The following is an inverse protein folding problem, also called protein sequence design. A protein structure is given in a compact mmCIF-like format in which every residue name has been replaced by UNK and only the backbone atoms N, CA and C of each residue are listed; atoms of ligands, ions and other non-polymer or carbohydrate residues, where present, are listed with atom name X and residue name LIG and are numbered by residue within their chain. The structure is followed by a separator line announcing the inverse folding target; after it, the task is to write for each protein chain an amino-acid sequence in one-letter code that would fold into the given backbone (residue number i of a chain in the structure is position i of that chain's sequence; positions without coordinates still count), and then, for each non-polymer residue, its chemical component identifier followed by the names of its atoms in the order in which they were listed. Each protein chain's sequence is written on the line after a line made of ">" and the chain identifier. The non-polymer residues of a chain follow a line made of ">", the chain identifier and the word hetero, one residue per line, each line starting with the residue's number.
data_IF_155239831521
#
_entry.id   IF_155239831521
#
_cell.length_a   1.000
_cell.length_b   1.000
_cell.length_c   1.000
_cell.angle_alpha   90.00
_cell.angle_beta   90.00
_cell.angle_gamma   90.00
#
_symmetry.space_group_name_H-M   'P 1'
#
loop_
_entity.id
_entity.type
_entity.pdbx_description
1 polymer ?
#
# COMPACT_ATOMS: atom_id res chain seq x y z
N UNK A 1 57.23 10.17 -16.67
CA UNK A 1 56.18 9.05 -16.50
C UNK A 1 55.99 8.53 -15.45
N UNK A 2 56.93 8.32 -14.26
CA UNK A 2 56.24 7.75 -13.59
C UNK A 2 56.24 8.03 -11.94
N UNK A 3 56.84 10.02 -12.18
CA UNK A 3 55.88 11.22 -11.03
C UNK A 3 54.46 11.21 -11.38
N UNK A 4 54.13 10.92 -12.60
CA UNK A 4 52.54 11.39 -12.82
C UNK A 4 51.60 10.37 -12.55
N UNK A 5 52.16 8.76 -12.26
CA UNK A 5 51.76 8.11 -12.14
C UNK A 5 51.33 7.83 -10.26
N UNK A 6 52.68 8.66 -9.85
CA UNK A 6 52.75 8.22 -8.23
C UNK A 6 51.29 9.53 -7.88
N UNK A 7 51.26 10.58 -8.51
CA UNK A 7 50.01 11.64 -8.10
C UNK A 7 48.89 11.55 -8.46
N UNK A 8 48.29 10.79 -9.25
CA UNK A 8 47.66 9.73 -9.70
C UNK A 8 46.99 8.92 -8.44
N UNK A 9 48.16 7.73 -8.34
CA UNK A 9 47.62 7.04 -6.95
C UNK A 9 47.58 7.84 -5.90
N UNK A 10 48.15 8.50 -5.42
CA UNK A 10 47.88 9.60 -3.91
C UNK A 10 46.56 10.13 -4.44
N UNK A 11 45.86 10.68 -5.23
CA UNK A 11 44.59 10.82 -5.39
C UNK A 11 43.91 10.02 -5.32
N UNK A 12 43.65 8.98 -5.63
CA UNK A 12 42.84 7.69 -5.63
C UNK A 12 42.67 7.15 -4.53
N UNK A 13 43.80 7.33 -3.19
CA UNK A 13 44.06 6.46 -2.17
C UNK A 13 42.93 7.82 -1.33
N UNK A 14 43.08 8.93 -1.77
CA UNK A 14 42.91 9.92 -0.75
C UNK A 14 41.27 10.10 -1.28
N UNK A 15 40.77 9.36 -2.41
CA UNK A 15 39.20 9.49 -2.76
C UNK A 15 38.66 8.44 -1.65
N UNK A 16 39.95 7.26 -2.23
CA UNK A 16 39.11 5.99 -0.99
C UNK A 16 38.82 6.88 0.37
N UNK A 17 39.52 7.08 0.90
CA UNK A 17 40.34 7.70 2.38
C UNK A 17 38.71 8.56 2.82
N UNK A 18 38.51 8.97 1.81
CA UNK A 18 37.37 10.12 2.06
C UNK A 18 35.87 9.48 1.84
N UNK A 19 35.76 8.65 0.87
CA UNK A 19 34.58 7.61 1.12
C UNK A 19 34.17 7.10 2.33
N UNK A 20 35.45 6.46 3.49
CA UNK A 20 35.20 5.99 4.48
C UNK A 20 34.48 6.52 5.61
N UNK A 21 34.78 8.25 5.48
CA UNK A 21 34.23 9.54 6.57
C UNK A 21 32.94 9.91 5.99
N UNK A 22 32.31 9.14 4.95
CA UNK A 22 30.96 9.44 4.69
C UNK A 22 29.87 8.98 5.88
N UNK A 23 29.73 9.63 6.81
CA UNK A 23 28.84 9.65 7.69
C UNK A 23 27.40 9.01 6.98
N UNK A 24 26.92 8.00 7.59
CA UNK A 24 25.86 6.76 7.08
C UNK A 24 24.35 7.73 6.32
N UNK A 25 24.71 8.30 5.73
CA UNK A 25 23.53 9.25 5.18
C UNK A 25 22.63 8.72 4.33
N UNK A 26 23.15 7.18 3.67
CA UNK A 26 22.50 6.76 2.57
C UNK A 26 21.02 5.89 4.25
N UNK A 27 21.51 5.62 5.09
CA UNK A 27 20.46 5.23 5.63
C UNK A 27 19.40 6.16 6.76
N UNK A 28 19.68 7.19 6.62
CA UNK A 28 18.40 8.45 7.68
C UNK A 28 17.48 8.24 6.52
N UNK A 29 17.12 8.11 5.39
CA UNK A 29 16.25 7.89 4.34
C UNK A 29 15.14 6.76 4.94
N UNK A 30 15.73 5.52 5.52
CA UNK A 30 14.84 4.82 5.72
C UNK A 30 14.21 4.53 7.45
N UNK A 31 14.57 5.53 8.55
CA UNK A 31 14.47 5.17 9.55
C UNK A 31 13.27 6.49 10.14
N UNK A 32 13.76 7.91 9.28
CA UNK A 32 12.68 9.00 9.60
C UNK A 32 11.31 8.54 8.61
N UNK A 33 10.66 7.80 8.23
CA UNK A 33 9.89 7.16 8.11
C UNK A 33 8.96 6.38 8.83
N UNK A 34 9.86 6.13 9.65
CA UNK A 34 9.28 4.83 10.98
C UNK A 34 8.89 5.77 12.05
N UNK A 35 8.05 6.58 12.36
CA UNK A 35 7.55 7.00 12.99
C UNK A 35 6.23 6.72 12.88
N UNK A 36 5.88 5.48 13.42
CA UNK A 36 4.43 4.47 13.40
C UNK A 36 3.84 5.55 14.46
N UNK A 37 2.77 6.03 13.45
CA UNK A 37 2.38 6.84 14.05
C UNK A 37 1.16 6.57 15.04
N UNK A 38 1.65 6.98 16.30
CA UNK A 38 0.41 6.86 17.70
C UNK A 38 -1.17 7.10 17.28
N UNK A 39 -1.71 6.55 16.61
CA UNK A 39 -3.08 6.95 15.94
C UNK A 39 -3.92 6.67 17.70
N UNK A 40 -4.74 7.68 17.73
CA UNK A 40 -5.77 7.85 19.19
C UNK A 40 -6.41 6.22 18.94
N UNK A 41 -6.26 5.38 17.92
CA UNK A 41 -7.23 3.82 18.20
C UNK A 41 -5.96 2.71 18.87
N UNK A 42 -4.98 3.52 18.77
CA UNK A 42 -4.04 2.19 19.97
C UNK A 42 -2.24 2.46 19.24
N UNK A 43 -1.52 1.43 20.06
CA UNK A 43 -0.05 1.53 19.45
C UNK A 43 0.03 0.67 18.65
N UNK A 44 0.83 1.45 17.63
CA UNK A 44 1.37 0.53 16.39
C UNK A 44 2.23 -0.29 16.51
N UNK A 45 2.40 -1.20 16.03
CA UNK A 45 3.37 -2.14 16.48
C UNK A 45 4.48 -2.16 14.47
N UNK A 46 3.73 -2.53 13.74
CA UNK A 46 4.35 -2.79 12.24
C UNK A 46 3.71 -2.16 11.20
N UNK A 47 4.13 -1.25 10.52
CA UNK A 47 3.55 -0.72 9.39
C UNK A 47 4.50 -0.87 7.95
N UNK A 48 3.76 -1.38 6.78
CA UNK A 48 4.44 -2.10 5.50
C UNK A 48 3.63 -1.38 4.58
N UNK A 49 4.79 -0.92 3.41
CA UNK A 49 3.78 -0.22 2.37
C UNK A 49 4.38 -0.82 1.04
N UNK A 50 3.42 -0.54 -0.01
CA UNK A 50 3.64 -1.25 -1.28
C UNK A 50 2.97 -0.54 -2.20
N UNK A 51 3.14 -0.08 -3.19
CA UNK A 51 2.37 0.46 -4.25
C UNK A 51 1.72 -0.76 -5.10
N UNK A 52 0.42 -0.71 -5.37
CA UNK A 52 -0.22 -1.52 -6.22
C UNK A 52 -0.45 -1.34 -7.22
N UNK A 53 -0.26 -0.19 -7.96
CA UNK A 53 -0.67 0.58 -9.15
C UNK A 53 -0.21 1.51 -9.25
N UNK A 54 0.38 2.28 -10.58
CA UNK A 54 0.69 4.24 -10.62
C UNK A 54 -0.17 4.80 -9.67
N UNK A 55 0.52 5.25 -8.98
CA UNK A 55 -0.46 6.66 -7.96
C UNK A 55 -1.62 5.96 -6.99
N UNK A 56 -1.26 4.31 -6.73
CA UNK A 56 -2.27 3.38 -5.79
C UNK A 56 -1.16 2.97 -4.43
N UNK A 57 -1.36 3.41 -3.59
CA UNK A 57 -0.54 3.05 -2.31
C UNK A 57 -1.44 1.63 -1.30
N UNK A 58 -0.60 0.68 -1.49
CA UNK A 58 -1.45 0.31 0.14
C UNK A 58 -0.51 -0.19 0.86
N UNK A 59 -1.12 -0.13 2.31
CA UNK A 59 -0.70 0.12 3.42
C UNK A 59 -0.86 -1.12 4.67
N UNK A 60 -0.26 -2.07 5.52
CA UNK A 60 -0.90 -3.18 6.29
C UNK A 60 -0.27 -2.30 7.57
N UNK A 61 -1.03 -1.94 8.65
CA UNK A 61 -0.58 -1.62 9.42
C UNK A 61 -1.02 -2.46 11.04
N UNK A 62 -0.21 -3.27 11.66
CA UNK A 62 -0.52 -4.49 12.62
C UNK A 62 -0.78 -2.90 14.15
N UNK A 63 -1.04 -3.34 14.97
CA UNK A 63 -1.57 -2.57 16.05
C UNK A 63 -1.99 -3.11 17.33
N UNK A 64 -1.72 -2.27 18.18
CA UNK A 64 -2.58 -3.15 20.19
C UNK A 64 -3.16 -2.04 20.31
N UNK A 65 -4.48 -2.53 20.94
CA UNK A 65 -5.64 -1.28 21.42
C UNK A 65 -6.20 -2.13 23.13
N UNK A 66 -6.59 -1.68 23.44
CA UNK A 66 -7.38 -2.31 25.17
C UNK A 66 -8.22 -3.74 24.38
N UNK A 67 -8.81 -3.85 22.89
CA UNK A 67 -8.91 -4.75 22.99
C UNK A 67 -8.19 -6.17 21.94
N UNK A 68 -6.87 -5.94 22.25
CA UNK A 68 -5.79 -6.67 21.74
C UNK A 68 -5.09 -5.82 20.50
N UNK A 69 -4.40 -7.31 19.46
CA UNK A 69 -3.79 -7.25 18.19
C UNK A 69 -5.17 -6.65 17.56
N UNK A 70 -4.75 -5.58 16.36
CA UNK A 70 -5.35 -5.52 15.15
C UNK A 70 -4.66 -4.99 13.89
N UNK A 71 -5.30 -5.32 12.80
CA UNK A 71 -4.73 -5.37 11.60
C UNK A 71 -5.82 -4.41 11.06
N UNK A 72 -4.88 -3.42 10.08
CA UNK A 72 -5.73 -2.78 9.20
C UNK A 72 -4.90 -2.88 7.99
N UNK A 73 -5.83 -2.63 7.10
CA UNK A 73 -5.83 -2.68 5.38
C UNK A 73 -5.71 -1.79 4.45
N UNK A 74 -5.46 -0.72 4.09
CA UNK A 74 -5.91 0.74 3.31
C UNK A 74 -5.14 0.84 1.94
N UNK A 75 -5.99 1.13 1.23
CA UNK A 75 -5.56 1.43 -0.03
C UNK A 75 -5.93 3.06 -0.80
N UNK A 76 -5.03 3.72 -0.73
CA UNK A 76 -4.99 5.32 -1.03
C UNK A 76 -4.42 5.81 -2.30
N UNK A 77 -5.35 6.65 -3.03
CA UNK A 77 -5.50 6.55 -4.40
C UNK A 77 -5.77 8.42 -4.34
N UNK A 78 -5.61 9.02 -5.67
CA UNK A 78 -6.19 10.27 -5.73
C UNK A 78 -6.96 10.05 -6.89
N UNK A 79 -8.13 10.55 -6.97
CA UNK A 79 -9.44 10.03 -7.72
C UNK A 79 -9.30 11.30 -8.89
N UNK A 80 -7.93 12.03 -8.76
CA UNK A 80 -8.05 13.52 -9.89
C UNK A 80 -7.07 13.20 -10.68
N UNK A 81 -6.05 11.97 -10.14
CA UNK A 81 -5.53 11.54 -11.28
C UNK A 81 -5.90 10.85 -12.49
N UNK A 82 -7.32 10.56 -12.69
CA UNK A 82 -7.79 10.21 -14.05
C UNK A 82 -7.40 8.93 -14.15
N UNK A 83 -6.49 7.76 -13.72
CA UNK A 83 -6.30 6.62 -14.05
C UNK A 83 -6.55 5.56 -12.85
N UNK A 84 -6.89 6.17 -11.94
CA UNK A 84 -7.89 5.45 -10.82
C UNK A 84 -9.25 5.98 -10.56
N UNK A 85 -10.30 5.08 -10.14
CA UNK A 85 -11.62 5.53 -9.60
C UNK A 85 -12.12 4.16 -9.00
N UNK A 86 -12.88 4.44 -8.02
CA UNK A 86 -13.73 3.53 -7.46
C UNK A 86 -14.91 3.37 -8.33
N UNK A 87 -15.34 1.80 -8.32
CA UNK A 87 -16.28 1.46 -9.06
C UNK A 87 -17.13 0.14 -8.38
N UNK A 88 -18.57 0.47 -8.11
CA UNK A 88 -19.30 -0.59 -7.63
C UNK A 88 -18.88 -1.97 -8.37
N UNK A 89 -18.57 -2.67 -7.30
CA UNK A 89 -18.86 -4.31 -7.80
C UNK A 89 -20.18 -4.66 -7.92
N UNK A 90 -20.95 -5.21 -9.27
CA UNK A 90 -21.49 -6.16 -9.02
C UNK A 90 -22.10 -7.46 -8.82
N UNK A 91 -22.94 -8.44 -8.95
CA UNK A 91 -23.48 -9.85 -8.43
C UNK A 91 -23.89 -10.19 -10.39
N UNK A 92 -22.47 -9.72 -11.38
CA UNK A 92 -22.86 -9.57 -12.56
C UNK A 92 -23.87 -8.97 -12.93
N UNK A 93 -25.15 -9.35 -13.44
CA UNK A 93 -26.86 -8.95 -14.05
C UNK A 93 -27.62 -9.03 -13.03
N UNK A 94 -27.55 -9.01 -11.89
CA UNK A 94 -28.42 -9.97 -10.79
C UNK A 94 -28.20 -9.01 -9.30
N UNK A 95 -29.12 -8.36 -9.15
CA UNK A 95 -28.86 -7.40 -7.82
C UNK A 95 -29.24 -8.40 -6.45
N UNK A 96 -30.01 -9.88 -6.62
CA UNK A 96 -30.00 -10.69 -5.95
C UNK A 96 -28.62 -11.72 -5.50
N UNK A 97 -28.50 -12.31 -5.04
CA UNK A 97 -27.74 -13.20 -4.30
C UNK A 97 -26.32 -12.50 -3.43
N UNK A 98 -25.36 -13.66 -2.71
CA UNK A 98 -24.56 -13.19 -2.54
C UNK A 98 -23.03 -13.55 -3.41
N UNK A 99 -22.38 -12.80 -3.71
CA UNK A 99 -20.51 -12.85 -3.98
C UNK A 99 -19.96 -12.22 -3.42
N UNK A 100 -18.69 -13.37 -3.58
CA UNK A 100 -17.22 -12.95 -2.91
C UNK A 100 -16.62 -11.32 -3.46
N UNK A 101 -15.61 -10.57 -2.63
CA UNK A 101 -15.15 -9.72 -3.09
C UNK A 101 -14.47 -9.94 -4.02
N UNK A 102 -13.66 -11.02 -4.00
CA UNK A 102 -12.78 -11.41 -5.26
C UNK A 102 -13.51 -12.38 -6.42
N UNK A 103 -14.56 -12.46 -6.16
CA UNK A 103 -14.79 -12.89 -7.56
C UNK A 103 -15.76 -11.71 -8.53
N UNK A 104 -16.37 -10.73 -7.46
CA UNK A 104 -16.81 -9.41 -8.46
C UNK A 104 -15.52 -8.81 -8.66
N UNK A 105 -14.54 -8.68 -7.92
CA UNK A 105 -13.33 -8.28 -8.82
C UNK A 105 -12.51 -8.80 -9.93
N UNK A 106 -12.65 -10.20 -10.13
CA UNK A 106 -12.17 -11.12 -11.22
C UNK A 106 -13.42 -10.81 -12.49
N UNK A 107 -14.85 -10.86 -12.13
CA UNK A 107 -15.76 -10.30 -13.35
C UNK A 107 -15.41 -8.82 -13.61
N UNK A 108 -15.16 -8.09 -12.95
CA UNK A 108 -15.00 -6.48 -13.49
C UNK A 108 -13.83 -6.63 -14.19
N UNK A 109 -12.47 -7.29 -13.47
CA UNK A 109 -11.08 -7.06 -14.17
C UNK A 109 -11.13 -7.75 -15.69
N UNK A 110 -10.78 -7.16 -16.81
CA UNK A 110 -11.29 -7.21 -18.57
C UNK A 110 -9.86 -5.99 -19.23
N UNK A 111 -9.90 -6.97 -20.45
CA UNK A 111 -8.60 -5.91 -20.96
C UNK A 111 -9.15 -3.99 -21.26
N UNK A 112 -8.58 -3.72 -20.39
CA UNK A 112 -8.59 -1.88 -19.88
C UNK A 112 -9.30 -1.56 -19.12
N UNK A 113 -9.78 -2.40 -18.14
CA UNK A 113 -10.10 -2.38 -16.96
C UNK A 113 -9.61 -3.43 -15.97
N UNK A 114 -8.48 -2.64 -15.34
CA UNK A 114 -7.79 -3.87 -14.08
C UNK A 114 -8.63 -3.23 -12.98
N UNK A 115 -8.70 -4.24 -12.17
CA UNK A 115 -8.93 -3.90 -10.84
C UNK A 115 -7.63 -4.42 -9.61
N UNK A 116 -7.53 -3.52 -9.28
CA UNK A 116 -5.98 -3.35 -8.10
C UNK A 116 -6.56 -3.76 -6.96
N UNK A 117 -7.68 -3.59 -6.30
CA UNK A 117 -8.00 -3.53 -4.48
C UNK A 117 -9.29 -3.63 -4.63
N UNK A 118 -10.49 -4.15 -3.90
CA UNK A 118 -11.79 -4.48 -3.65
C UNK A 118 -12.13 -4.59 -2.15
N UNK A 119 -12.84 -4.05 -1.76
CA UNK A 119 -13.86 -3.83 -0.25
C UNK A 119 -15.21 -3.93 -0.52
N UNK A 120 -15.45 -4.77 0.78
CA UNK A 120 -17.17 -4.85 1.21
C UNK A 120 -18.08 -3.85 0.57
N UNK A 121 -18.50 -3.40 0.29
CA UNK A 121 -19.92 -2.17 0.06
C UNK A 121 -20.43 -2.00 0.80
N UNK A 122 -22.02 -1.90 0.82
CA UNK A 122 -23.10 -1.63 1.57
C UNK A 122 -23.52 -2.95 2.25
N UNK A 123 -24.49 -2.51 3.41
CA UNK A 123 -25.31 -3.35 4.38
C UNK A 123 -26.49 -4.06 3.20
N UNK A 124 -26.69 -5.31 3.24
CA UNK A 124 -27.64 -6.27 2.34
C UNK A 124 -28.59 -7.42 3.29
N UNK A 125 -29.59 -7.93 2.86
CA UNK A 125 -30.22 -8.31 3.61
C UNK A 125 -29.44 -9.86 3.51
N UNK A 126 -29.61 -10.25 4.68
CA UNK A 126 -29.22 -11.50 5.23
C UNK A 126 -30.18 -12.53 6.29
N UNK A 127 -31.69 -11.54 6.54
CA UNK A 127 -32.15 -12.52 7.81
C UNK A 127 -33.13 -12.93 6.24
N UNK A 128 -34.09 -14.98 7.09
CA UNK A 128 -34.86 -15.53 6.46
C UNK A 128 -34.70 -15.69 5.35
N UNK A 129 -34.24 -15.30 3.81
CA UNK A 129 -34.20 -15.94 2.78
C UNK A 129 -32.85 -15.37 2.28
N UNK A 130 -31.77 -14.63 2.63
CA UNK A 130 -30.56 -14.64 2.08
C UNK A 130 -30.35 -14.00 0.81
N UNK A 131 -31.40 -12.71 0.60
CA UNK A 131 -31.57 -12.44 -0.69
C UNK A 131 -30.01 -11.30 -0.93
N UNK A 132 -29.38 -11.28 -0.23
CA UNK A 132 -28.08 -10.67 -0.57
C UNK A 132 -28.36 -8.58 -0.54
N UNK A 133 -29.70 -8.97 -1.41
CA UNK A 133 -30.06 -7.39 -1.91
C UNK A 133 -29.65 -6.08 -0.93
N UNK A 134 -28.57 -5.34 -1.30
CA UNK A 134 -28.34 -4.32 -0.74
C UNK A 134 -29.32 -3.01 -0.33
N UNK A 135 -29.31 -2.48 1.21
CA UNK A 135 -30.59 -2.16 1.58
C UNK A 135 -30.24 -0.21 1.95
N UNK A 136 -29.05 -0.05 1.49
CA UNK A 136 -29.37 1.37 1.51
C UNK A 136 -29.89 2.25 0.01
N UNK A 137 -29.36 3.13 -0.48
CA UNK A 137 -29.85 3.91 -1.63
C UNK A 137 -29.79 3.40 -2.81
#
# INVERSE_FOLDING_TARGET
>A
MRWYLRQINVVIIFVLLISLLQPGAIVRASISDLYLPATDYGTVIDVRQTELAPGAMYTWIDLQNERGLQKIHAVEFNPQQGNLEPRAGTKDVKVYGMKGVTEMAMYADSPGNRVIAGINGDFYEIPGFATGVPNGL
#
